data_IF_010324479570
#
_entry.id   IF_010324479570
#
_cell.length_a   1.000
_cell.length_b   1.000
_cell.length_c   1.000
_cell.angle_alpha   90.00
_cell.angle_beta   90.00
_cell.angle_gamma   90.00
#
_symmetry.space_group_name_H-M   'P 1'
#
loop_
_entity.id
_entity.type
_entity.pdbx_description
1 polymer ?
#
# COMPACT_ATOMS: atom_id res chain seq x y z
N UNK A 1 38.92 25.28 -11.49
CA UNK A 1 37.98 25.71 -10.77
C UNK A 1 37.49 24.82 -10.06
N UNK A 2 38.17 24.60 -8.88
CA UNK A 2 37.81 23.52 -7.86
C UNK A 2 36.32 23.50 -7.47
N UNK A 3 35.53 22.56 -7.82
CA UNK A 3 34.36 22.52 -6.93
C UNK A 3 35.08 22.13 -5.40
N UNK A 4 34.81 22.85 -4.37
CA UNK A 4 34.79 22.47 -3.13
C UNK A 4 34.17 20.99 -2.56
N UNK A 5 34.50 20.45 -2.68
CA UNK A 5 33.72 18.97 -2.41
C UNK A 5 33.47 18.92 -0.92
N UNK A 6 33.65 19.41 -0.25
CA UNK A 6 33.25 19.70 1.38
C UNK A 6 31.82 20.66 1.30
N UNK A 7 31.79 21.50 0.22
CA UNK A 7 30.49 22.52 0.47
C UNK A 7 29.53 21.24 -0.25
N UNK A 8 29.88 21.21 -1.53
CA UNK A 8 28.70 19.84 -2.40
C UNK A 8 28.26 18.98 -1.40
N UNK A 9 29.31 18.26 -0.42
CA UNK A 9 28.68 17.14 0.07
C UNK A 9 27.79 17.86 1.43
N UNK A 10 28.23 18.69 2.15
CA UNK A 10 27.16 19.77 3.10
C UNK A 10 25.75 20.10 2.27
N UNK A 11 25.71 20.29 1.38
CA UNK A 11 24.67 20.72 0.54
C UNK A 11 24.22 19.31 0.46
N UNK A 12 24.26 18.45 -0.05
CA UNK A 12 23.99 16.94 -0.66
C UNK A 12 22.89 16.39 0.71
N UNK A 13 23.82 16.60 1.89
CA UNK A 13 23.72 16.14 3.25
C UNK A 13 22.28 16.93 4.16
N UNK A 14 22.41 18.13 3.66
CA UNK A 14 21.03 19.56 3.96
C UNK A 14 20.20 18.64 3.17
N UNK A 15 20.30 18.42 1.80
CA UNK A 15 18.73 18.21 0.89
C UNK A 15 18.51 17.11 1.14
N UNK A 16 19.09 15.67 1.39
CA UNK A 16 19.12 14.36 2.39
C UNK A 16 18.13 14.85 3.15
N UNK A 17 18.60 15.35 4.19
CA UNK A 17 18.39 15.66 5.83
C UNK A 17 16.88 16.65 5.28
N UNK A 18 16.63 17.61 4.12
CA UNK A 18 15.22 18.02 4.39
C UNK A 18 13.98 16.91 3.30
N UNK A 19 14.91 15.92 2.72
CA UNK A 19 14.06 15.10 2.28
C UNK A 19 13.38 13.79 3.03
N UNK A 20 13.92 14.04 4.06
CA UNK A 20 13.87 12.91 5.31
C UNK A 20 12.65 13.88 6.52
N UNK A 21 12.70 15.34 6.04
CA UNK A 21 11.71 16.21 6.98
C UNK A 21 10.40 16.16 5.96
N UNK A 22 10.52 15.70 5.00
CA UNK A 22 9.54 15.46 4.29
C UNK A 22 8.76 14.29 4.29
N UNK A 23 8.93 13.08 5.00
CA UNK A 23 8.82 11.93 5.17
C UNK A 23 7.87 11.58 6.52
N UNK A 24 7.47 10.94 6.28
CA UNK A 24 6.28 10.51 7.41
C UNK A 24 6.88 9.34 8.25
N UNK A 25 7.50 9.70 9.20
CA UNK A 25 7.98 8.71 10.28
C UNK A 25 7.13 7.95 11.26
N UNK A 26 7.17 7.07 11.71
CA UNK A 26 5.82 6.09 12.84
C UNK A 26 6.69 5.28 13.20
N UNK A 27 6.55 5.29 14.73
CA UNK A 27 7.23 3.92 15.64
C UNK A 27 6.41 3.23 15.67
N UNK A 28 5.82 1.79 15.54
CA UNK A 28 5.30 1.01 15.56
C UNK A 28 5.63 -0.39 16.71
N UNK A 29 4.97 -0.71 17.83
CA UNK A 29 6.26 -1.46 19.01
C UNK A 29 7.78 -1.90 18.47
N UNK A 30 7.82 -0.53 19.07
CA UNK A 30 9.92 -0.42 18.64
C UNK A 30 10.00 -0.61 17.23
N UNK A 31 9.35 -1.29 16.62
CA UNK A 31 10.02 -0.59 15.16
C UNK A 31 9.58 0.82 13.95
N UNK A 32 10.69 1.31 13.88
CA UNK A 32 10.53 2.60 13.22
C UNK A 32 10.02 2.15 11.78
N UNK A 33 9.07 3.11 11.00
CA UNK A 33 8.40 2.93 9.94
C UNK A 33 9.02 3.77 9.04
N UNK A 34 9.66 4.42 8.21
CA UNK A 34 9.89 5.41 7.61
C UNK A 34 8.96 5.59 5.66
N UNK A 35 7.79 6.10 6.01
CA UNK A 35 6.46 6.05 4.35
C UNK A 35 7.30 7.34 3.53
N UNK A 36 6.82 7.01 2.39
CA UNK A 36 6.79 8.32 1.16
C UNK A 36 5.90 9.13 1.80
N UNK A 37 5.83 10.59 1.56
CA UNK A 37 4.88 11.73 1.86
C UNK A 37 5.00 12.07 0.67
N UNK A 38 5.13 12.38 -0.64
CA UNK A 38 4.86 12.65 -1.92
C UNK A 38 4.59 11.75 -2.89
N UNK A 39 3.69 11.76 -4.30
CA UNK A 39 3.40 10.99 -4.73
C UNK A 39 5.10 11.10 -6.22
N UNK A 40 5.28 12.05 -5.69
CA UNK A 40 6.45 12.42 -7.00
C UNK A 40 8.02 11.67 -6.04
N UNK A 41 8.23 10.94 -5.18
CA UNK A 41 8.91 10.72 -4.48
C UNK A 41 9.05 9.02 -4.39
N UNK A 42 7.69 8.58 -4.69
CA UNK A 42 7.85 7.45 -4.73
C UNK A 42 7.92 6.89 -6.11
N UNK A 43 8.82 5.50 -6.16
CA UNK A 43 9.75 4.87 -7.36
C UNK A 43 7.82 4.57 -7.97
N UNK A 44 8.18 4.69 -9.64
CA UNK A 44 7.10 4.69 -10.61
C UNK A 44 6.36 3.29 -10.32
N UNK A 45 7.43 2.25 -10.62
CA UNK A 45 6.47 0.89 -10.13
C UNK A 45 5.94 0.29 -8.86
N UNK A 46 6.30 1.43 -7.34
CA UNK A 46 5.85 1.41 -6.59
C UNK A 46 4.32 1.93 -6.14
N UNK A 47 4.69 2.84 -7.30
CA UNK A 47 3.25 3.78 -7.74
C UNK A 47 1.99 2.85 -8.28
N UNK A 48 2.52 1.95 -9.41
CA UNK A 48 1.83 1.42 -10.26
C UNK A 48 1.36 0.05 -9.55
N UNK A 49 2.28 -0.15 -8.75
CA UNK A 49 1.51 -1.48 -8.07
C UNK A 49 0.34 -1.08 -6.72
N UNK A 50 0.55 0.26 -5.91
CA UNK A 50 -0.48 0.50 -5.32
C UNK A 50 -1.60 0.72 -5.90
N UNK A 51 -1.51 1.42 -7.24
CA UNK A 51 -2.97 1.91 -7.70
C UNK A 51 -3.36 0.22 -8.07
N UNK A 52 -2.57 -0.50 -8.16
CA UNK A 52 -3.72 -1.99 -8.98
C UNK A 52 -4.03 -2.61 -7.66
N UNK A 53 -3.51 -2.19 -6.56
CA UNK A 53 -3.85 -3.12 -5.36
C UNK A 53 -5.12 -1.87 -4.61
N UNK A 54 -5.19 -0.79 -4.92
CA UNK A 54 -6.49 -0.09 -4.56
C UNK A 54 -7.86 -0.59 -5.83
N UNK A 55 -7.22 -1.14 -6.61
CA UNK A 55 -8.29 -1.42 -7.55
C UNK A 55 -8.84 -2.20 -7.27
N UNK A 56 -7.57 -3.66 -6.71
CA UNK A 56 -8.52 -4.52 -5.88
C UNK A 56 -9.48 -4.16 -4.69
N UNK A 57 -8.75 -3.29 -3.79
CA UNK A 57 -9.69 -2.83 -2.57
C UNK A 57 -11.06 -2.43 -2.99
N UNK A 58 -11.25 -1.57 -4.42
CA UNK A 58 -12.29 -1.48 -4.60
C UNK A 58 -13.49 -2.21 -5.37
N UNK A 59 -12.50 -2.98 -6.15
CA UNK A 59 -13.58 -3.90 -7.09
C UNK A 59 -13.82 -5.52 -6.10
N UNK A 60 -12.63 -5.86 -5.59
CA UNK A 60 -12.69 -7.09 -4.87
C UNK A 60 -12.80 -7.06 -3.10
N UNK A 61 -12.04 -6.66 -2.97
CA UNK A 61 -12.02 -6.47 -1.43
C UNK A 61 -11.92 -7.59 -0.70
N UNK A 62 -11.75 -7.96 0.55
CA UNK A 62 -11.33 -8.84 1.31
C UNK A 62 -11.67 -9.68 2.74
N UNK A 63 -13.17 -8.75 2.93
CA UNK A 63 -14.11 -9.22 4.07
C UNK A 63 -14.93 -9.61 3.97
N UNK A 64 -15.38 -9.99 4.61
CA UNK A 64 -17.13 -10.89 5.36
C UNK A 64 -18.36 -10.02 3.99
N UNK A 65 -17.73 -8.76 4.63
CA UNK A 65 -19.23 -7.95 3.72
C UNK A 65 -18.85 -7.83 2.84
N UNK A 66 -17.78 -7.84 2.13
CA UNK A 66 -17.30 -7.53 0.36
C UNK A 66 -18.28 -8.81 0.21
N UNK A 67 -17.56 -10.37 0.47
CA UNK A 67 -18.17 -11.42 -0.15
C UNK A 67 -19.44 -11.25 -0.15
N UNK A 68 -20.53 -11.21 1.10
CA UNK A 68 -21.78 -10.44 1.00
C UNK A 68 -22.25 -9.05 -0.36
N UNK A 69 -21.50 -8.56 -0.45
CA UNK A 69 -21.74 -7.19 -1.58
C UNK A 69 -21.64 -8.13 -2.65
N UNK A 70 -20.84 -9.45 -3.09
CA UNK A 70 -20.84 -9.60 -4.26
C UNK A 70 -21.73 -10.66 -5.13
N UNK A 71 -22.11 -11.54 -3.58
CA UNK A 71 -23.51 -12.02 -4.04
C UNK A 71 -24.75 -11.08 -4.17
N UNK A 72 -24.92 -9.70 -3.46
CA UNK A 72 -25.70 -9.32 -4.10
C UNK A 72 -25.42 -8.61 -5.39
N UNK A 73 -24.52 -8.39 -6.08
CA UNK A 73 -24.32 -8.18 -7.23
C UNK A 73 -24.63 -9.10 -8.33
N UNK A 74 -24.07 -10.55 -7.91
CA UNK A 74 -24.47 -11.70 -8.54
C UNK A 74 -25.71 -12.03 -8.76
N UNK A 75 -26.74 -12.07 -7.52
CA UNK A 75 -28.34 -11.76 -7.88
C UNK A 75 -28.52 -10.81 -8.78
N UNK A 76 -28.41 -9.46 -8.96
CA UNK A 76 -28.62 -8.43 -9.58
C UNK A 76 -28.26 -8.90 -11.26
N UNK A 77 -27.02 -9.38 -11.37
CA UNK A 77 -26.73 -9.78 -13.13
C UNK A 77 -27.54 -11.19 -13.21
N UNK A 78 -27.96 -11.96 -12.68
CA UNK A 78 -28.94 -12.74 -12.77
C UNK A 78 -30.10 -12.46 -13.56
N UNK A 79 -30.55 -11.87 -12.39
CA UNK A 79 -32.04 -11.01 -12.29
C UNK A 79 -32.37 -10.08 -13.92
N UNK A 80 -31.40 -9.46 -14.37
CA UNK A 80 -30.94 -8.34 -15.23
C UNK A 80 -30.73 -9.30 -17.08
N UNK A 81 -30.33 -10.70 -16.61
CA UNK A 81 -29.49 -11.93 -17.63
C UNK A 81 -28.57 -11.27 -18.09
N UNK A 82 -27.41 -9.95 -17.27
CA UNK A 82 -26.18 -9.94 -17.75
C UNK A 82 -25.12 -10.60 -17.37
N UNK A 83 -25.17 -11.63 -18.50
CA UNK A 83 -24.08 -13.04 -17.79
C UNK A 83 -22.36 -12.79 -18.57
N UNK A 84 -22.69 -11.82 -18.92
CA UNK A 84 -20.70 -11.36 -19.09
C UNK A 84 -20.02 -10.86 -18.08
N UNK A 85 -20.98 -9.81 -17.50
CA UNK A 85 -20.81 -9.30 -16.38
C UNK A 85 -21.14 -10.37 -14.61
N UNK A 86 -21.74 -11.47 -15.22
CA UNK A 86 -22.01 -12.30 -13.65
C UNK A 86 -20.61 -13.46 -13.78
N UNK A 87 -20.16 -13.31 -15.16
CA UNK A 87 -19.08 -14.66 -14.88
C UNK A 87 -17.96 -13.52 -13.97
N UNK A 88 -17.66 -12.56 -15.22
CA UNK A 88 -16.67 -11.14 -14.27
C UNK A 88 -16.75 -11.46 -12.59
N UNK A 89 -17.52 -10.84 -12.20
CA UNK A 89 -18.25 -10.71 -10.64
C UNK A 89 -18.10 -12.14 -9.93
N UNK A 90 -18.37 -13.44 -10.59
CA UNK A 90 -17.83 -14.80 -10.35
C UNK A 90 -16.38 -15.01 -9.69
N UNK A 91 -15.73 -14.49 -10.99
CA UNK A 91 -14.44 -14.22 -10.23
C UNK A 91 -13.91 -13.49 -9.26
N UNK A 92 -14.55 -12.09 -9.37
CA UNK A 92 -14.30 -11.90 -7.94
C UNK A 92 -14.77 -11.96 -6.90
N UNK A 93 -15.60 -12.29 -6.92
CA UNK A 93 -16.33 -13.32 -5.91
C UNK A 93 -15.24 -14.43 -5.31
N UNK A 94 -14.66 -15.21 -6.16
CA UNK A 94 -13.57 -15.81 -6.17
C UNK A 94 -12.61 -15.50 -5.21
N UNK A 95 -11.91 -14.31 -5.53
CA UNK A 95 -10.59 -13.95 -5.28
C UNK A 95 -10.99 -13.46 -4.23
N UNK A 96 -11.66 -12.94 -3.86
CA UNK A 96 -12.59 -11.82 -2.48
C UNK A 96 -12.07 -12.84 -1.38
N UNK A 97 -13.10 -13.98 -1.78
CA UNK A 97 -13.05 -15.50 -0.89
C UNK A 97 -11.86 -15.52 -0.42
N UNK A 98 -11.20 -15.90 -1.21
CA UNK A 98 -9.73 -16.48 -1.24
C UNK A 98 -8.89 -15.87 -0.34
N UNK A 99 -9.01 -14.54 -0.80
CA UNK A 99 -8.00 -13.39 -0.04
C UNK A 99 -8.79 -13.29 1.54
N UNK A 100 -9.99 -13.37 1.53
CA UNK A 100 -10.12 -13.47 3.03
C UNK A 100 -9.89 -14.75 3.89
N UNK A 101 -10.17 -15.98 3.47
CA UNK A 101 -9.39 -17.21 4.07
C UNK A 101 -8.15 -17.04 4.30
N UNK A 102 -7.26 -16.65 3.35
CA UNK A 102 -5.67 -16.45 3.55
C UNK A 102 -5.67 -15.40 4.78
N UNK A 103 -6.52 -14.68 4.95
CA UNK A 103 -6.40 -13.68 6.12
C UNK A 103 -5.43 -12.12 5.38
N UNK A 104 -5.34 -11.98 4.02
CA UNK A 104 -4.94 -11.39 3.24
C UNK A 104 -5.75 -9.71 3.55
N UNK A 105 -4.93 -8.71 3.92
CA UNK A 105 -5.31 -7.64 4.42
C UNK A 105 -5.05 -6.89 3.22
N UNK A 106 -5.96 -6.23 1.96
CA UNK A 106 -5.44 -5.42 0.96
C UNK A 106 -4.99 -3.94 1.15
N UNK A 107 -5.54 -3.63 2.26
CA UNK A 107 -5.57 -2.44 2.98
C UNK A 107 -4.24 -2.24 3.26
N UNK A 108 -3.60 -3.45 3.95
CA UNK A 108 -2.01 -3.32 4.47
C UNK A 108 -1.09 -3.96 3.50
N UNK A 109 -1.25 -4.43 2.92
CA UNK A 109 -0.79 -4.52 1.19
C UNK A 109 -0.56 -3.26 0.66
N UNK A 110 -1.54 -2.61 0.55
CA UNK A 110 -1.04 -1.23 0.08
C UNK A 110 -0.16 -0.13 0.52
N UNK A 111 -0.81 -0.46 2.08
CA UNK A 111 0.84 0.59 2.73
C UNK A 111 1.87 -0.04 2.86
N UNK A 112 1.85 -1.30 2.26
CA UNK A 112 3.45 -2.13 2.47
C UNK A 112 3.91 -1.35 1.35
N UNK A 113 3.76 -1.20 -0.21
CA UNK A 113 3.87 -0.30 -1.35
C UNK A 113 4.27 1.09 -0.92
N UNK A 114 4.08 1.83 0.13
CA UNK A 114 4.56 3.42 0.40
C UNK A 114 5.63 3.55 1.75
N UNK A 115 5.64 2.21 1.97
CA UNK A 115 7.38 2.01 2.87
C UNK A 115 8.67 2.27 2.13
N UNK A 116 9.12 3.28 2.96
CA UNK A 116 10.59 3.39 2.20
C UNK A 116 11.49 3.03 3.15
N UNK A 117 11.58 2.75 4.50
CA UNK A 117 12.58 2.04 5.04
C UNK A 117 11.52 1.50 5.92
N UNK A 118 12.58 0.60 6.73
CA UNK A 118 11.97 -0.29 8.15
C UNK A 118 13.38 -0.35 8.74
N UNK A 119 13.46 0.50 10.15
CA UNK A 119 14.54 0.27 11.36
C UNK A 119 15.78 0.87 10.16
N UNK A 120 15.63 1.93 9.45
CA UNK A 120 16.59 2.77 9.12
C UNK A 120 17.10 1.98 7.57
N UNK A 121 16.84 0.56 7.30
CA UNK A 121 17.00 -0.42 6.29
C UNK A 121 16.02 0.23 4.99
N UNK A 122 16.11 0.53 3.67
CA UNK A 122 15.41 0.86 2.59
C UNK A 122 15.05 -0.90 2.47
N UNK A 123 13.47 -0.40 1.71
CA UNK A 123 12.35 -1.31 1.63
C UNK A 123 12.60 -1.18 -0.07
N UNK A 124 12.83 -2.50 -0.88
CA UNK A 124 13.05 -2.50 -2.14
C UNK A 124 12.39 -3.61 -2.40
N UNK A 125 11.04 -3.31 -3.20
CA UNK A 125 9.67 -4.31 -3.42
C UNK A 125 10.21 -5.05 -5.24
N UNK A 126 11.27 -5.86 -5.53
CA UNK A 126 11.47 -6.02 -6.64
C UNK A 126 10.47 -7.38 -7.48
N UNK A 127 9.80 -7.98 -6.08
CA UNK A 127 8.80 -8.94 -6.49
C UNK A 127 7.91 -9.34 -5.50
N UNK A 128 7.27 -10.23 -5.63
CA UNK A 128 6.28 -9.87 -5.28
C UNK A 128 6.32 -11.27 -3.84
N UNK A 129 7.42 -12.30 -3.64
CA UNK A 129 8.17 -12.49 -2.78
C UNK A 129 8.52 -11.61 -1.64
N UNK A 130 8.70 -10.34 -1.80
CA UNK A 130 9.29 -9.43 -0.82
C UNK A 130 8.30 -8.50 -0.40
N UNK A 131 7.36 -8.33 -1.32
CA UNK A 131 6.29 -7.59 -0.90
C UNK A 131 5.59 -8.69 0.83
N UNK A 132 5.24 -9.49 0.40
CA UNK A 132 5.05 -11.07 0.88
C UNK A 132 5.82 -10.49 2.97
N UNK A 133 7.10 -10.22 2.01
CA UNK A 133 8.26 -10.77 3.26
C UNK A 133 7.70 -9.17 3.72
N UNK A 134 7.86 -7.94 3.54
CA UNK A 134 7.43 -6.39 3.80
C UNK A 134 6.08 -6.39 4.89
N UNK A 135 5.22 -7.11 3.78
CA UNK A 135 3.97 -7.16 4.57
C UNK A 135 3.79 -7.90 6.35
N UNK A 136 4.76 -9.47 6.10
CA UNK A 136 5.00 -10.44 7.21
C UNK A 136 5.46 -9.17 8.44
N UNK A 137 6.52 -8.94 8.05
CA UNK A 137 7.20 -7.84 8.72
C UNK A 137 6.36 -6.60 9.70
N UNK A 138 5.50 -6.18 8.53
CA UNK A 138 4.54 -5.31 9.19
C UNK A 138 3.22 -5.85 9.97
N UNK A 139 2.76 -7.15 9.40
CA UNK A 139 2.09 -7.65 10.64
C UNK A 139 2.39 -7.99 11.65
N UNK A 140 4.30 -8.40 11.87
CA UNK A 140 5.11 -8.97 12.97
C UNK A 140 5.35 -7.21 14.13
N UNK A 141 4.78 -5.98 13.57
CA UNK A 141 4.85 -4.80 14.39
C UNK A 141 3.47 -5.01 15.32
N UNK A 142 2.68 -5.95 15.26
CA UNK A 142 1.39 -6.17 15.78
C UNK A 142 0.12 -4.51 15.31
N UNK A 143 0.75 -4.08 14.31
CA UNK A 143 0.24 -2.94 13.64
C UNK A 143 -1.42 -3.42 13.59
N UNK A 144 -2.31 -2.63 14.84
CA UNK A 144 -3.92 -2.47 14.28
C UNK A 144 -4.51 -2.15 13.14
N UNK A 145 -5.64 -2.93 12.79
CA UNK A 145 -6.76 -2.25 11.29
C UNK A 145 -6.83 -1.09 11.82
N UNK A 146 -6.86 -0.35 12.74
CA UNK A 146 -7.38 1.07 12.83
C UNK A 146 -6.41 2.08 12.60
N UNK A 147 -5.20 1.77 12.91
CA UNK A 147 -3.67 2.16 12.57
C UNK A 147 -3.30 1.81 11.52
N UNK A 148 -3.95 1.04 10.71
CA UNK A 148 -3.43 0.82 9.18
C UNK A 148 -4.37 1.76 8.13
N UNK A 149 -5.65 1.74 8.51
CA UNK A 149 -6.77 2.58 8.30
C UNK A 149 -6.40 4.46 7.88
N UNK A 150 -6.15 4.75 9.14
CA UNK A 150 -5.26 5.97 9.34
C UNK A 150 -4.37 6.38 8.51
N UNK A 151 -3.62 5.74 8.54
CA UNK A 151 -2.18 5.64 8.11
C UNK A 151 -2.29 5.79 6.38
N UNK A 152 -3.27 4.97 5.70
CA UNK A 152 -3.32 4.86 4.67
C UNK A 152 -4.24 6.07 4.30
N UNK A 153 -5.27 6.76 4.99
CA UNK A 153 -5.80 7.95 4.39
C UNK A 153 -5.38 9.12 4.84
N UNK A 154 -4.42 9.23 5.92
CA UNK A 154 -3.47 10.38 5.86
C UNK A 154 -2.25 10.59 4.52
N UNK A 155 -1.93 9.38 4.17
CA UNK A 155 -0.78 9.14 3.03
C UNK A 155 -1.54 9.18 2.05
N UNK A 156 -3.14 9.29 1.48
CA UNK A 156 -3.19 8.99 0.49
C UNK A 156 -4.02 10.60 0.13
N UNK A 157 -4.51 11.51 1.33
CA UNK A 157 -4.42 12.77 1.52
C UNK A 157 -3.07 13.78 0.43
N UNK A 158 -2.20 13.51 1.49
CA UNK A 158 -1.11 14.04 1.08
C UNK A 158 -0.90 13.80 -0.85
N UNK A 159 -0.27 12.52 -0.77
CA UNK A 159 -0.01 12.13 -1.93
C UNK A 159 -1.16 13.21 -3.26
N UNK A 160 -2.70 13.24 -2.68
CA UNK A 160 -3.51 13.95 -3.87
C UNK A 160 -3.22 15.46 -3.77
N UNK A 161 -2.47 16.02 -2.78
CA UNK A 161 -2.62 16.99 -2.30
C UNK A 161 -1.05 18.28 -2.56
N UNK A 162 -0.60 16.92 -3.44
CA UNK A 162 1.07 17.72 -4.34
C UNK A 162 0.66 16.99 -5.25
#
# INVERSE_FOLDING_TARGET
MEINRDAFLLNIVDLYSLFQVLMKKETINQTEIVFYNSIREVPEWKWQLLQSILLQKEYIGSTLADVAKHHGKFDLFIKAKQYDELLEERINLTICFNTMLKNISIKSKALVCLIHTINGEPVDIISEDKQDEVYKQLLATNISTEKVDLLLEELKKKLLMN
#
